data_IF_686398957748
#
_entry.id   IF_686398957748
#
_cell.length_a   1.000
_cell.length_b   1.000
_cell.length_c   1.000
_cell.angle_alpha   90.00
_cell.angle_beta   90.00
_cell.angle_gamma   90.00
#
_symmetry.space_group_name_H-M   'P 1'
#
loop_
_entity.id
_entity.type
_entity.pdbx_description
1 polymer ?
#
# COMPACT_ATOMS: atom_id res chain seq x y z
N UNK A 1 18.06 17.15 -0.41
CA UNK A 1 19.76 16.55 0.61
C UNK A 1 19.31 15.76 1.50
N UNK A 2 20.48 14.75 1.54
CA UNK A 2 20.50 13.75 3.20
C UNK A 2 21.55 14.03 3.85
N UNK A 3 21.84 14.55 4.65
CA UNK A 3 23.23 14.00 5.32
C UNK A 3 23.30 12.81 6.25
N UNK A 4 24.68 11.99 5.97
CA UNK A 4 25.16 10.78 6.21
C UNK A 4 26.09 11.17 7.70
N UNK A 5 25.67 10.45 8.55
CA UNK A 5 26.76 10.26 9.73
C UNK A 5 27.26 8.76 9.59
N UNK A 6 28.19 8.18 8.74
CA UNK A 6 28.81 6.53 8.97
C UNK A 6 29.88 6.55 10.49
N UNK A 7 29.57 5.52 11.22
CA UNK A 7 30.71 5.15 12.24
C UNK A 7 31.22 3.94 11.89
N UNK A 8 32.09 3.66 11.85
CA UNK A 8 33.16 2.12 11.79
C UNK A 8 34.01 2.34 13.23
N UNK A 9 33.78 1.09 13.74
CA UNK A 9 34.60 0.65 14.86
C UNK A 9 35.07 -0.59 14.74
N UNK A 10 36.75 -0.53 14.17
CA UNK A 10 37.37 -1.59 14.15
C UNK A 10 39.37 -1.10 15.24
N UNK A 11 39.01 -2.21 15.77
CA UNK A 11 39.99 -2.26 16.83
C UNK A 11 39.88 -1.73 18.03
N UNK A 12 38.54 -0.90 18.56
CA UNK A 12 39.11 -0.11 19.46
C UNK A 12 39.17 1.59 18.70
N UNK A 13 39.06 1.57 17.53
CA UNK A 13 39.42 2.73 17.15
C UNK A 13 37.87 3.31 16.22
N UNK A 14 37.27 4.24 16.17
CA UNK A 14 35.47 4.72 15.84
C UNK A 14 36.03 5.84 14.75
N UNK A 15 36.18 5.97 13.41
CA UNK A 15 36.27 6.31 12.55
C UNK A 15 34.55 6.84 12.08
N UNK A 16 34.57 8.59 12.23
CA UNK A 16 33.78 8.49 11.83
C UNK A 16 33.66 9.28 10.36
N UNK A 17 32.89 9.42 9.44
CA UNK A 17 32.94 9.30 7.88
C UNK A 17 31.18 10.27 8.01
N UNK A 18 31.03 11.78 7.71
CA UNK A 18 30.06 12.84 7.52
C UNK A 18 29.88 12.65 5.70
N UNK A 19 28.86 12.58 5.26
CA UNK A 19 28.74 13.50 3.62
C UNK A 19 27.48 13.43 3.51
N UNK A 20 27.17 14.15 2.68
CA UNK A 20 25.68 14.70 2.14
C UNK A 20 24.97 14.30 0.68
N UNK A 21 24.31 13.76 0.44
CA UNK A 21 23.60 13.47 -1.14
C UNK A 21 22.64 14.02 -1.52
N UNK A 22 22.66 14.32 -2.64
CA UNK A 22 21.77 14.82 -3.64
C UNK A 22 21.13 13.58 -4.18
N UNK A 23 19.98 13.44 -4.59
CA UNK A 23 18.89 12.64 -5.28
C UNK A 23 18.52 13.72 -6.03
N UNK A 24 18.94 13.19 -7.28
CA UNK A 24 17.66 14.21 -8.39
C UNK A 24 16.95 12.81 -9.07
N UNK A 25 15.46 13.08 -9.27
CA UNK A 25 14.53 11.57 -9.88
C UNK A 25 14.03 12.58 -10.56
N UNK A 26 13.83 11.98 -11.87
CA UNK A 26 12.77 12.59 -13.05
C UNK A 26 12.16 11.51 -13.38
N UNK A 27 11.01 11.31 -13.55
CA UNK A 27 10.02 10.28 -14.36
C UNK A 27 8.93 10.36 -14.85
N UNK A 28 8.79 10.00 -15.90
CA UNK A 28 7.73 10.58 -16.99
C UNK A 28 7.31 9.32 -17.11
N UNK A 29 6.05 9.26 -17.16
CA UNK A 29 5.32 7.88 -17.56
C UNK A 29 3.91 8.53 -18.30
N UNK A 30 4.30 7.76 -19.23
CA UNK A 30 2.68 8.06 -20.54
C UNK A 30 2.02 6.63 -20.80
N UNK A 31 0.65 6.95 -20.34
CA UNK A 31 -0.46 5.59 -20.63
C UNK A 31 -1.27 5.32 -21.42
N UNK A 32 -1.58 4.79 -22.21
CA UNK A 32 -3.08 4.46 -23.13
C UNK A 32 -3.37 3.32 -22.57
N UNK A 33 -4.73 3.55 -22.86
CA UNK A 33 -5.45 1.65 -22.37
C UNK A 33 -7.08 1.98 -22.82
N UNK A 34 -7.00 1.29 -23.66
CA UNK A 34 -8.01 1.26 -24.15
C UNK A 34 -9.40 -0.26 -24.25
N UNK A 35 -10.42 -0.04 -23.86
CA UNK A 35 -11.22 -1.35 -23.90
C UNK A 35 -12.05 -1.40 -24.53
N UNK A 36 -12.69 -2.40 -25.59
CA UNK A 36 -13.75 -2.55 -26.05
C UNK A 36 -14.60 -3.80 -25.90
N UNK A 37 -15.82 -3.75 -25.84
CA UNK A 37 -16.64 -4.79 -25.56
C UNK A 37 -17.89 -4.97 -26.37
N UNK A 38 -18.23 -6.06 -26.56
CA UNK A 38 -19.38 -6.52 -27.61
C UNK A 38 -19.90 -7.28 -26.64
N UNK A 39 -21.33 -7.39 -26.88
CA UNK A 39 -22.38 -7.98 -26.13
C UNK A 39 -23.10 -8.31 -26.82
N UNK A 40 -23.78 -9.75 -26.95
CA UNK A 40 -24.91 -10.48 -27.64
C UNK A 40 -25.96 -11.29 -27.06
N UNK A 41 -27.16 -10.78 -26.88
CA UNK A 41 -27.91 -11.39 -25.68
C UNK A 41 -28.22 -12.94 -27.17
N UNK A 42 -28.12 -14.28 -26.92
CA UNK A 42 -28.17 -15.03 -27.56
C UNK A 42 -29.78 -15.59 -26.91
N UNK A 43 -30.35 -15.63 -25.87
CA UNK A 43 -31.37 -15.96 -25.69
C UNK A 43 -31.96 -15.19 -24.29
N UNK A 44 -32.98 -14.86 -23.96
CA UNK A 44 -33.63 -14.01 -23.23
C UNK A 44 -32.74 -13.55 -21.74
N UNK A 45 -32.06 -14.63 -21.52
CA UNK A 45 -31.33 -14.48 -19.96
C UNK A 45 -30.05 -14.97 -20.20
N UNK A 46 -29.63 -14.87 -21.24
CA UNK A 46 -28.46 -15.50 -21.69
C UNK A 46 -27.39 -14.29 -22.31
N UNK A 47 -25.99 -13.70 -22.63
CA UNK A 47 -25.32 -12.85 -22.91
C UNK A 47 -24.15 -13.51 -23.20
N UNK A 48 -23.86 -13.41 -24.57
CA UNK A 48 -22.49 -13.66 -24.93
C UNK A 48 -21.58 -11.89 -24.67
N UNK A 49 -20.51 -12.49 -24.10
CA UNK A 49 -19.84 -10.89 -24.34
C UNK A 49 -17.68 -11.37 -24.92
N UNK A 50 -17.86 -10.41 -25.92
CA UNK A 50 -16.86 -10.60 -26.45
C UNK A 50 -15.94 -8.77 -25.73
N UNK A 51 -14.54 -9.00 -25.81
CA UNK A 51 -13.81 -7.68 -25.47
C UNK A 51 -12.24 -7.87 -25.80
N UNK A 52 -11.76 -6.70 -26.09
CA UNK A 52 -10.72 -6.67 -26.52
C UNK A 52 -9.99 -5.57 -25.67
N UNK A 53 -9.08 -5.89 -25.16
CA UNK A 53 -8.17 -4.83 -24.03
C UNK A 53 -7.03 -4.59 -25.01
N UNK A 54 -6.55 -3.30 -24.74
CA UNK A 54 -5.10 -2.70 -25.26
C UNK A 54 -4.55 -1.43 -24.28
N UNK A 55 -3.13 -2.20 -23.61
CA UNK A 55 -2.71 -1.44 -22.70
C UNK A 55 -1.13 -1.22 -23.29
N UNK A 56 -0.55 0.52 -23.23
CA UNK A 56 0.74 0.56 -23.84
C UNK A 56 1.19 1.30 -22.15
N UNK A 57 2.63 1.35 -21.97
CA UNK A 57 2.83 2.53 -21.04
C UNK A 57 4.56 2.03 -21.31
N UNK A 58 4.78 3.65 -21.45
CA UNK A 58 6.18 4.25 -21.85
C UNK A 58 6.29 4.88 -20.07
N UNK A 59 7.60 4.55 -19.27
CA UNK A 59 8.41 5.23 -18.61
C UNK A 59 9.65 5.38 -18.83
N UNK A 60 9.92 6.75 -18.85
CA UNK A 60 11.02 7.06 -18.54
C UNK A 60 11.93 8.06 -17.39
N UNK A 61 12.77 6.99 -16.96
CA UNK A 61 12.98 7.44 -15.55
C UNK A 61 14.60 8.13 -15.29
N UNK A 62 15.47 8.89 -15.23
CA UNK A 62 16.57 10.01 -14.79
C UNK A 62 17.12 9.89 -13.46
N UNK A 63 17.66 8.98 -12.72
CA UNK A 63 17.85 9.03 -11.48
C UNK A 63 19.69 9.33 -11.16
N UNK A 64 19.69 10.06 -10.63
CA UNK A 64 21.09 10.74 -10.07
C UNK A 64 21.61 10.82 -9.10
N UNK A 65 22.32 10.38 -8.31
CA UNK A 65 22.69 10.73 -6.81
C UNK A 65 24.11 11.20 -7.10
N UNK A 66 24.42 12.50 -6.60
CA UNK A 66 25.52 13.28 -6.29
C UNK A 66 25.89 13.08 -4.75
N UNK A 67 27.14 13.06 -4.22
CA UNK A 67 27.96 13.18 -2.68
C UNK A 67 28.57 14.66 -2.75
N UNK A 68 28.85 14.81 -1.76
CA UNK A 68 29.65 15.92 -1.17
C UNK A 68 29.83 15.95 -0.13
N UNK A 69 31.49 15.82 0.05
CA UNK A 69 32.07 15.38 1.39
C UNK A 69 32.06 16.45 2.83
N UNK A 70 31.45 17.72 2.36
CA UNK A 70 31.42 18.79 2.49
C UNK A 70 32.87 19.37 3.30
N UNK A 71 33.68 18.73 2.55
CA UNK A 71 35.17 19.24 3.08
C UNK A 71 35.84 20.17 2.43
N UNK A 72 35.59 19.61 0.95
CA UNK A 72 36.38 20.07 -0.11
C UNK A 72 35.66 20.94 -1.44
N UNK A 73 35.88 22.17 -1.71
CA UNK A 73 35.69 23.04 -2.68
C UNK A 73 35.03 22.16 -4.35
N UNK A 74 35.49 21.05 -3.89
CA UNK A 74 35.47 20.38 -5.40
C UNK A 74 33.75 20.02 -5.92
N UNK A 75 32.55 20.48 -5.45
CA UNK A 75 31.62 20.07 -5.34
C UNK A 75 31.20 18.92 -5.51
N UNK A 76 30.13 18.58 -6.07
CA UNK A 76 29.39 17.64 -5.91
C UNK A 76 29.56 16.35 -7.20
N UNK A 77 30.23 15.41 -7.00
CA UNK A 77 30.41 14.02 -7.57
C UNK A 77 29.25 13.62 -8.03
N UNK A 78 28.79 12.94 -9.06
CA UNK A 78 28.03 11.68 -9.56
C UNK A 78 28.39 10.70 -8.87
N UNK A 79 27.77 9.59 -9.02
CA UNK A 79 27.92 8.37 -8.08
C UNK A 79 27.08 7.20 -8.61
N UNK A 80 27.93 6.67 -9.79
CA UNK A 80 27.94 6.02 -11.02
C UNK A 80 26.92 5.09 -10.56
N UNK A 81 27.29 4.09 -9.38
CA UNK A 81 26.46 3.18 -8.79
C UNK A 81 25.43 3.30 -8.48
N UNK A 82 25.11 5.01 -7.88
CA UNK A 82 23.62 4.93 -7.37
C UNK A 82 23.14 6.00 -8.51
N UNK A 83 23.38 5.79 -9.82
CA UNK A 83 22.78 6.16 -10.48
C UNK A 83 22.14 5.74 -11.90
N UNK A 84 20.90 6.07 -12.10
CA UNK A 84 20.64 4.83 -13.41
C UNK A 84 19.53 5.99 -14.66
N UNK A 85 19.94 5.90 -15.86
CA UNK A 85 18.85 6.22 -16.75
C UNK A 85 18.65 4.83 -17.68
N UNK A 86 16.92 5.00 -17.38
CA UNK A 86 16.07 3.56 -18.04
C UNK A 86 15.18 4.11 -18.86
N UNK A 87 14.55 3.71 -19.93
CA UNK A 87 12.91 3.59 -20.66
C UNK A 87 12.72 2.52 -20.46
N UNK A 88 11.41 1.85 -20.37
CA UNK A 88 10.44 1.18 -20.21
C UNK A 88 9.08 1.26 -21.24
N UNK A 89 8.98 0.21 -22.06
CA UNK A 89 8.31 -0.47 -22.77
C UNK A 89 7.22 -1.37 -22.17
N UNK A 90 5.78 -0.99 -21.43
CA UNK A 90 5.37 -2.30 -21.22
C UNK A 90 3.72 -2.22 -22.28
N UNK A 91 3.47 -3.18 -23.09
CA UNK A 91 2.37 -3.54 -24.35
C UNK A 91 1.66 -4.55 -23.72
N UNK A 92 0.55 -4.81 -23.58
CA UNK A 92 -0.29 -5.75 -23.22
C UNK A 92 -1.47 -5.54 -24.52
N UNK A 93 -2.05 -6.43 -25.16
CA UNK A 93 -3.12 -7.41 -25.81
C UNK A 93 -3.64 -8.52 -25.06
N UNK A 94 -5.25 -8.12 -24.87
CA UNK A 94 -5.51 -9.07 -24.18
C UNK A 94 -7.44 -9.24 -24.84
N UNK A 95 -7.44 -10.65 -25.43
CA UNK A 95 -8.65 -10.74 -25.82
C UNK A 95 -9.41 -11.76 -24.99
N UNK A 96 -10.68 -11.85 -24.80
CA UNK A 96 -11.61 -12.05 -23.84
C UNK A 96 -12.92 -12.53 -24.40
N UNK A 97 -13.41 -13.77 -23.66
CA UNK A 97 -14.46 -14.16 -23.99
C UNK A 97 -15.73 -14.06 -22.44
N UNK A 98 -16.82 -14.11 -22.90
CA UNK A 98 -17.52 -14.17 -21.05
C UNK A 98 -19.28 -14.55 -21.82
N UNK A 99 -19.83 -14.96 -20.15
CA UNK A 99 -21.23 -15.73 -20.53
C UNK A 99 -21.61 -14.92 -19.76
N UNK A 100 -22.96 -14.28 -19.49
CA UNK A 100 -23.58 -13.68 -18.37
C UNK A 100 -24.84 -14.83 -18.65
N UNK A 101 -25.44 -15.38 -17.38
CA UNK A 101 -26.82 -16.40 -17.50
C UNK A 101 -27.27 -15.49 -15.76
N UNK A 102 -28.92 -15.01 -16.55
CA UNK A 102 -29.76 -14.34 -15.40
C UNK A 102 -30.49 -15.23 -15.04
N UNK A 103 -30.89 -15.95 -14.00
CA UNK A 103 -31.89 -17.04 -13.94
C UNK A 103 -32.66 -16.53 -12.58
N UNK A 104 -34.06 -15.42 -12.59
CA UNK A 104 -34.48 -15.35 -11.01
C UNK A 104 -33.59 -14.23 -10.51
N UNK A 105 -33.16 -14.74 -9.37
CA UNK A 105 -32.32 -14.42 -8.03
C UNK A 105 -31.16 -14.74 -8.62
N UNK A 106 -30.51 -15.43 -9.39
CA UNK A 106 -29.11 -16.02 -9.92
C UNK A 106 -28.67 -14.78 -10.63
N UNK A 107 -27.63 -14.68 -10.66
CA UNK A 107 -26.65 -14.44 -11.76
C UNK A 107 -25.12 -15.29 -12.06
N UNK A 108 -25.29 -15.66 -13.04
CA UNK A 108 -23.32 -16.21 -13.10
C UNK A 108 -23.11 -15.55 -14.27
N UNK A 109 -21.55 -15.31 -14.48
CA UNK A 109 -21.05 -14.79 -15.15
C UNK A 109 -19.19 -15.26 -15.20
N UNK A 110 -19.30 -16.49 -16.12
CA UNK A 110 -18.21 -16.75 -16.83
C UNK A 110 -17.42 -15.69 -17.73
N UNK A 111 -16.36 -16.01 -17.68
CA UNK A 111 -15.38 -15.07 -18.58
C UNK A 111 -13.67 -16.22 -18.50
N UNK A 112 -12.53 -15.83 -19.83
CA UNK A 112 -11.18 -15.71 -19.98
C UNK A 112 -10.70 -14.91 -20.83
N UNK A 113 -9.78 -14.13 -19.94
CA UNK A 113 -9.03 -12.75 -21.28
C UNK A 113 -7.91 -14.06 -21.08
N UNK A 114 -7.18 -14.02 -22.56
CA UNK A 114 -6.15 -14.56 -23.43
C UNK A 114 -5.42 -13.36 -23.51
N UNK A 115 -4.35 -13.39 -22.87
CA UNK A 115 -3.13 -12.04 -22.40
C UNK A 115 -2.27 -12.47 -23.18
N UNK A 116 -1.43 -11.38 -23.80
CA UNK A 116 -0.16 -11.31 -24.45
C UNK A 116 0.67 -10.14 -23.76
N UNK A 117 1.55 -9.59 -23.13
CA UNK A 117 2.43 -8.83 -22.69
C UNK A 117 3.73 -8.70 -23.37
N UNK A 118 4.40 -7.85 -23.74
CA UNK A 118 5.77 -7.37 -23.67
C UNK A 118 6.18 -6.16 -22.89
N UNK A 119 7.68 -6.47 -22.56
CA UNK A 119 8.31 -5.63 -21.83
C UNK A 119 9.47 -5.31 -22.44
N UNK A 120 9.53 -4.30 -22.64
CA UNK A 120 10.85 -4.01 -23.50
C UNK A 120 11.90 -2.99 -22.45
N UNK A 121 12.68 -3.35 -22.05
CA UNK A 121 13.49 -1.95 -20.95
C UNK A 121 14.91 -1.35 -21.71
N UNK A 122 15.46 -0.52 -21.92
CA UNK A 122 16.67 0.18 -22.04
C UNK A 122 17.00 0.84 -20.90
N UNK A 123 18.53 0.41 -20.59
CA UNK A 123 19.46 0.89 -19.75
C UNK A 123 20.33 1.54 -20.40
N UNK A 124 20.65 2.77 -20.32
CA UNK A 124 21.66 3.56 -21.16
C UNK A 124 22.62 4.08 -19.63
N UNK A 125 22.65 4.02 -18.67
CA UNK A 125 23.20 4.15 -17.44
C UNK A 125 23.02 3.57 -16.31
N UNK A 126 24.36 3.34 -15.27
CA UNK A 126 25.46 3.52 -15.87
C UNK A 126 26.37 2.69 -16.83
N UNK A 127 25.39 1.34 -16.92
CA UNK A 127 26.09 0.62 -17.95
C UNK A 127 24.78 0.40 -19.07
N UNK A 128 24.81 -0.08 -20.22
CA UNK A 128 23.96 0.14 -21.41
C UNK A 128 23.77 -1.83 -21.16
N UNK A 129 22.35 -1.79 -20.86
CA UNK A 129 21.73 -3.34 -21.00
C UNK A 129 20.47 -3.07 -21.48
N UNK A 130 19.99 -4.56 -22.40
CA UNK A 130 18.91 -4.40 -23.00
C UNK A 130 17.96 -5.32 -22.20
N UNK A 131 16.99 -5.12 -22.09
CA UNK A 131 16.10 -6.42 -21.12
C UNK A 131 14.75 -6.43 -21.93
N UNK A 132 14.41 -7.71 -22.66
CA UNK A 132 12.72 -8.07 -23.73
C UNK A 132 12.39 -9.14 -22.84
N UNK A 133 10.99 -9.47 -22.23
CA UNK A 133 10.07 -10.30 -22.13
C UNK A 133 9.30 -10.11 -22.66
N UNK A 134 8.34 -11.45 -23.08
CA UNK A 134 6.85 -11.86 -23.60
C UNK A 134 6.33 -12.68 -22.67
N UNK A 135 5.14 -12.18 -22.30
CA UNK A 135 4.36 -13.03 -21.22
C UNK A 135 3.17 -13.64 -22.21
N UNK A 136 2.62 -14.62 -21.84
CA UNK A 136 1.55 -15.26 -22.13
C UNK A 136 0.50 -15.59 -21.09
N UNK A 137 -0.36 -15.21 -20.81
CA UNK A 137 -1.36 -15.54 -19.62
C UNK A 137 -2.76 -15.96 -19.95
N UNK A 138 -3.23 -17.11 -19.41
CA UNK A 138 -4.86 -17.53 -19.80
C UNK A 138 -5.04 -17.01 -18.34
N UNK A 139 -6.24 -16.13 -18.02
CA UNK A 139 -6.97 -15.56 -16.44
C UNK A 139 -8.04 -15.68 -16.86
N UNK A 140 -8.53 -17.04 -16.32
CA UNK A 140 -10.08 -16.98 -15.98
C UNK A 140 -10.77 -15.96 -14.96
N UNK A 141 -12.03 -15.83 -15.17
CA UNK A 141 -12.89 -15.55 -13.87
C UNK A 141 -14.35 -15.82 -14.03
N UNK A 142 -14.72 -15.89 -12.85
CA UNK A 142 -16.26 -16.45 -12.47
C UNK A 142 -16.99 -15.20 -11.41
N UNK A 143 -18.00 -15.17 -11.55
CA UNK A 143 -19.02 -14.27 -10.37
C UNK A 143 -20.30 -15.24 -10.32
N UNK A 144 -20.91 -15.44 -9.24
CA UNK A 144 -22.09 -15.87 -8.83
C UNK A 144 -22.72 -14.85 -8.10
N UNK A 145 -24.02 -13.80 -8.21
CA UNK A 145 -24.74 -13.45 -7.63
C UNK A 145 -25.97 -14.28 -7.19
N UNK A 146 -25.64 -14.34 -6.04
CA UNK A 146 -27.67 -14.48 -5.67
C UNK A 146 -28.58 -13.71 -4.64
N UNK A 147 -29.56 -12.78 -5.09
CA UNK A 147 -30.37 -12.22 -4.36
C UNK A 147 -31.76 -12.21 -4.35
N UNK A 148 -30.97 -12.79 -2.81
CA UNK A 148 -32.84 -13.07 -1.85
C UNK A 148 -33.87 -12.42 -2.13
N UNK A 149 -33.86 -11.05 -2.02
CA UNK A 149 -34.69 -9.86 -1.92
C UNK A 149 -33.67 -8.31 -2.26
N UNK A 150 -34.05 -7.38 -2.45
CA UNK A 150 -33.46 -6.10 -2.65
C UNK A 150 -32.50 -5.51 -1.88
N UNK A 151 -32.71 -5.96 -0.33
CA UNK A 151 -31.65 -6.09 0.32
C UNK A 151 -30.91 -7.07 1.12
N UNK A 152 -30.98 -8.31 0.21
CA UNK A 152 -30.54 -9.42 0.86
C UNK A 152 -29.77 -10.01 -0.21
N UNK A 153 -28.22 -10.22 -0.54
CA UNK A 153 -27.49 -10.72 -1.71
C UNK A 153 -26.16 -11.10 -0.90
N UNK A 154 -26.02 -12.43 -1.95
CA UNK A 154 -24.84 -12.75 -1.92
C UNK A 154 -24.18 -12.57 -3.29
N UNK A 155 -22.63 -12.73 -2.82
CA UNK A 155 -21.66 -12.63 -4.02
C UNK A 155 -20.35 -13.27 -3.60
N UNK A 156 -20.01 -13.89 -5.34
CA UNK A 156 -19.02 -15.21 -4.90
C UNK A 156 -18.48 -14.89 -6.32
N UNK A 157 -17.22 -13.96 -6.07
CA UNK A 157 -16.13 -13.64 -6.93
C UNK A 157 -15.22 -14.37 -7.19
N UNK A 158 -14.49 -15.55 -8.78
CA UNK A 158 -13.13 -15.59 -8.53
C UNK A 158 -12.62 -14.41 -9.99
N UNK A 159 -11.33 -14.33 -9.67
CA UNK A 159 -10.55 -13.59 -11.02
C UNK A 159 -9.13 -14.29 -10.59
N UNK A 160 -8.39 -14.04 -11.66
CA UNK A 160 -7.22 -14.55 -12.35
C UNK A 160 -6.89 -12.93 -12.98
N UNK A 161 -5.10 -12.50 -12.51
CA UNK A 161 -5.11 -11.41 -12.99
C UNK A 161 -3.14 -11.80 -13.10
N UNK A 162 -2.58 -11.52 -14.08
CA UNK A 162 -0.79 -11.41 -14.48
C UNK A 162 -0.34 -9.84 -13.58
N UNK A 163 1.04 -10.13 -12.82
CA UNK A 163 1.69 -9.02 -12.64
C UNK A 163 3.12 -9.67 -13.39
N UNK A 164 3.58 -8.69 -14.30
CA UNK A 164 5.03 -8.47 -14.48
C UNK A 164 5.93 -7.59 -13.81
N UNK A 165 7.26 -8.39 -13.49
CA UNK A 165 7.91 -7.95 -12.62
C UNK A 165 8.31 -6.30 -13.35
N UNK A 166 9.09 -5.34 -12.22
CA UNK A 166 9.35 -4.00 -12.71
C UNK A 166 10.49 -4.23 -13.37
N UNK A 167 10.79 -2.93 -13.91
CA UNK A 167 12.71 -2.93 -14.64
C UNK A 167 13.16 -2.88 -13.52
N UNK A 168 13.53 -1.94 -12.46
CA UNK A 168 14.39 -2.59 -11.62
C UNK A 168 14.06 -3.65 -10.66
N UNK A 169 12.98 -4.64 -10.85
CA UNK A 169 13.49 -6.35 -10.65
C UNK A 169 14.25 -6.40 -11.10
N UNK A 170 14.24 -6.30 -12.53
CA UNK A 170 14.80 -6.86 -13.91
C UNK A 170 16.11 -6.82 -13.56
N UNK A 171 16.64 -5.58 -13.38
CA UNK A 171 17.99 -5.17 -13.52
C UNK A 171 19.09 -5.53 -12.80
N UNK A 172 20.12 -5.48 -13.43
CA UNK A 172 21.10 -6.73 -12.18
C UNK A 172 22.40 -5.65 -11.90
N UNK A 173 21.70 -4.66 -12.13
CA UNK A 173 22.64 -3.84 -11.31
C UNK A 173 22.41 -3.58 -10.28
N UNK A 174 23.55 -3.41 -8.99
CA UNK A 174 23.50 -3.26 -7.67
C UNK A 174 23.50 -1.90 -7.33
N UNK A 175 22.07 -1.84 -6.21
CA UNK A 175 22.49 -0.35 -5.62
C UNK A 175 22.82 -0.82 -4.40
N UNK A 176 24.03 0.04 -3.89
CA UNK A 176 24.50 0.33 -2.57
C UNK A 176 24.32 1.56 -1.81
N UNK A 177 23.02 1.94 -2.42
CA UNK A 177 23.08 3.60 -1.52
C UNK A 177 22.68 3.56 0.07
N UNK A 178 22.34 1.78 0.16
CA UNK A 178 22.94 1.71 1.64
C UNK A 178 23.64 0.11 2.14
N UNK A 179 25.00 0.82 2.60
CA UNK A 179 26.29 -0.16 2.32
C UNK A 179 25.69 -1.37 3.68
N UNK A 180 25.05 -1.14 4.06
CA UNK A 180 24.17 -2.24 4.86
C UNK A 180 23.51 -3.22 4.70
N UNK A 181 22.17 -2.09 3.06
CA UNK A 181 21.15 -2.95 2.71
C UNK A 181 21.50 -2.91 1.35
N UNK A 182 22.09 -3.59 0.68
CA UNK A 182 22.36 -3.82 -0.72
C UNK A 182 20.90 -4.37 -1.36
N UNK A 183 21.04 -4.07 -2.54
CA UNK A 183 19.83 -4.72 -3.78
C UNK A 183 20.24 -4.86 -4.97
N UNK A 184 20.08 -5.97 -5.88
CA UNK A 184 20.09 -6.28 -7.19
C UNK A 184 18.67 -7.06 -7.47
N UNK A 185 18.59 -6.55 -8.91
CA UNK A 185 17.63 -7.31 -9.88
C UNK A 185 17.57 -8.68 -10.32
N UNK A 186 17.00 -9.24 -11.03
CA UNK A 186 16.77 -10.14 -11.43
C UNK A 186 16.59 -10.51 -12.73
N UNK A 187 17.18 -10.78 -13.82
CA UNK A 187 16.56 -10.60 -15.59
C UNK A 187 16.17 -11.82 -15.97
N UNK A 188 15.99 -12.82 -14.81
CA UNK A 188 15.32 -14.18 -14.94
C UNK A 188 14.36 -14.29 -14.51
N UNK A 189 13.07 -13.27 -14.13
CA UNK A 189 12.07 -13.07 -13.10
C UNK A 189 11.18 -13.00 -14.23
N UNK A 190 10.12 -14.31 -13.83
CA UNK A 190 8.47 -14.49 -14.77
C UNK A 190 7.65 -14.04 -14.08
N UNK A 191 6.58 -13.54 -14.59
CA UNK A 191 5.42 -12.63 -14.11
C UNK A 191 4.52 -13.45 -13.19
N UNK A 192 3.67 -13.31 -12.16
CA UNK A 192 3.07 -13.79 -11.34
C UNK A 192 1.91 -13.32 -11.69
N UNK A 193 1.11 -14.49 -11.36
CA UNK A 193 -0.36 -15.02 -11.53
C UNK A 193 -1.10 -14.77 -9.75
N UNK A 194 -1.82 -13.84 -10.02
CA UNK A 194 -2.35 -13.65 -8.89
C UNK A 194 -3.91 -14.51 -9.35
N UNK A 195 -4.26 -15.26 -8.09
CA UNK A 195 -5.89 -15.90 -8.07
C UNK A 195 -6.77 -15.42 -6.74
N UNK A 196 -7.62 -14.51 -7.19
CA UNK A 196 -8.45 -13.98 -5.94
C UNK A 196 -10.13 -14.65 -6.24
N UNK A 197 -10.52 -15.11 -4.97
CA UNK A 197 -11.58 -15.38 -4.47
C UNK A 197 -12.22 -14.44 -3.69
N UNK A 198 -13.36 -13.98 -3.90
CA UNK A 198 -13.69 -13.06 -2.89
C UNK A 198 -15.31 -13.38 -2.60
N UNK A 199 -15.94 -13.36 -1.58
CA UNK A 199 -17.25 -13.45 -1.32
C UNK A 199 -17.83 -12.47 -0.42
N UNK A 200 -19.31 -11.92 -0.73
CA UNK A 200 -19.50 -11.21 0.30
C UNK A 200 -21.34 -11.11 -0.08
N UNK A 201 -21.63 -11.11 1.23
CA UNK A 201 -22.72 -10.96 1.89
C UNK A 201 -23.67 -9.71 2.45
N UNK A 202 -24.50 -8.95 1.73
CA UNK A 202 -24.70 -8.00 2.47
C UNK A 202 -26.79 -8.20 3.11
N UNK A 203 -26.72 -7.96 4.12
CA UNK A 203 -28.22 -7.83 4.22
C UNK A 203 -28.58 -6.59 5.13
N UNK A 204 -29.74 -5.51 4.76
CA UNK A 204 -29.92 -4.80 5.34
C UNK A 204 -31.32 -4.76 5.72
N UNK A 205 -32.03 -4.35 7.10
CA UNK A 205 -33.05 -4.11 7.14
C UNK A 205 -34.39 -3.44 6.95
N UNK A 206 -35.00 -3.24 6.92
CA UNK A 206 -36.48 -2.14 7.02
C UNK A 206 -36.49 -1.37 8.35
N UNK A 207 -35.59 -1.47 9.57
CA UNK A 207 -35.11 -0.90 10.67
C UNK A 207 -33.85 -0.28 10.73
N UNK A 208 -33.39 -0.41 9.34
CA UNK A 208 -31.87 0.51 9.25
C UNK A 208 -30.93 -0.56 9.98
N UNK A 209 -31.00 -1.67 10.04
CA UNK A 209 -29.26 -2.17 10.53
C UNK A 209 -28.47 -3.04 9.25
N UNK A 210 -27.31 -3.18 9.53
CA UNK A 210 -26.78 -2.98 7.92
C UNK A 210 -26.01 -4.47 8.46
N UNK A 211 -25.90 -5.69 8.32
CA UNK A 211 -24.81 -6.79 8.00
C UNK A 211 -24.32 -6.76 7.16
N UNK A 212 -22.67 -6.75 6.83
CA UNK A 212 -21.68 -7.26 5.60
C UNK A 212 -20.90 -8.01 6.06
N UNK A 213 -20.56 -9.32 5.82
CA UNK A 213 -19.39 -10.15 5.85
C UNK A 213 -19.01 -10.29 4.31
N UNK A 214 -17.65 -10.22 4.32
CA UNK A 214 -16.56 -10.30 3.52
C UNK A 214 -15.43 -11.63 3.67
N UNK A 215 -15.22 -12.37 2.98
CA UNK A 215 -14.05 -13.39 2.86
C UNK A 215 -13.43 -13.16 1.60
N UNK A 216 -11.82 -13.05 1.85
CA UNK A 216 -11.02 -13.04 0.47
C UNK A 216 -10.05 -13.92 0.64
N UNK A 217 -9.96 -14.75 -0.34
CA UNK A 217 -8.48 -15.61 -0.84
C UNK A 217 -7.65 -14.94 -1.84
N UNK A 218 -6.50 -14.59 -1.75
CA UNK A 218 -5.57 -14.99 -2.97
C UNK A 218 -4.11 -15.86 -2.54
N UNK A 219 -4.14 -16.49 -3.90
CA UNK A 219 -3.24 -17.62 -4.33
C UNK A 219 -2.37 -16.65 -4.89
N UNK A 220 -1.21 -16.38 -5.05
CA UNK A 220 0.06 -16.10 -6.38
C UNK A 220 0.68 -17.36 -6.80
N UNK A 221 1.29 -17.74 -7.64
CA UNK A 221 2.23 -18.44 -8.55
C UNK A 221 2.73 -17.97 -9.15
N UNK A 222 4.08 -18.43 -8.66
CA UNK A 222 5.76 -17.55 -9.11
C UNK A 222 5.61 -16.16 -8.50
N UNK A 223 4.99 -16.29 -7.62
CA UNK A 223 5.29 -15.05 -5.88
C UNK A 223 6.96 -13.94 -6.32
N UNK A 224 7.02 -13.11 -6.42
CA UNK A 224 8.19 -12.30 -6.28
C UNK A 224 8.36 -12.02 -5.54
N UNK A 225 9.39 -12.63 -4.77
CA UNK A 225 9.75 -12.71 -2.97
C UNK A 225 11.20 -12.24 -3.39
N UNK A 226 11.82 -11.70 -1.99
CA UNK A 226 12.81 -11.72 -1.35
C UNK A 226 13.87 -12.90 -1.59
N UNK A 227 15.12 -13.13 -1.61
CA UNK A 227 16.48 -13.64 -1.70
C UNK A 227 17.36 -13.03 -1.00
N UNK A 228 17.43 -12.88 0.34
CA UNK A 228 18.28 -11.79 1.30
C UNK A 228 19.87 -12.92 1.52
N UNK A 229 20.60 -12.70 1.49
CA UNK A 229 22.28 -13.02 1.34
C UNK A 229 22.54 -12.22 2.60
N UNK A 230 23.35 -12.68 3.59
CA UNK A 230 23.85 -12.00 5.02
C UNK A 230 25.33 -12.41 4.84
N UNK A 231 26.36 -11.01 4.20
CA UNK A 231 28.00 -11.71 4.61
C UNK A 231 27.96 -11.90 6.16
N UNK A 232 28.62 -13.03 5.97
CA UNK A 232 29.39 -13.50 7.36
C UNK A 232 31.35 -12.88 7.32
N UNK A 233 31.67 -12.60 6.21
CA UNK A 233 32.90 -12.10 5.77
C UNK A 233 33.02 -10.93 4.85
N UNK A 234 34.07 -10.02 4.45
CA UNK A 234 34.13 -9.05 3.61
C UNK A 234 34.10 -9.58 2.33
N UNK A 235 33.24 -9.07 1.50
CA UNK A 235 33.05 -9.63 -0.02
C UNK A 235 33.40 -8.81 -0.82
N UNK A 236 33.45 -9.21 -2.00
CA UNK A 236 33.32 -7.96 -3.15
C UNK A 236 32.31 -8.40 -4.21
N UNK A 237 31.96 -7.85 -4.46
CA UNK A 237 30.32 -8.73 -5.55
C UNK A 237 31.04 -8.07 -7.07
N UNK A 238 30.21 -8.86 -8.03
CA UNK A 238 30.91 -8.19 -9.58
C UNK A 238 30.15 -6.27 -9.57
N UNK A 239 31.12 -6.38 -10.72
CA UNK A 239 31.45 -4.32 -10.33
C UNK A 239 32.08 -4.29 -9.36
N UNK A 240 33.20 -4.79 -8.56
CA UNK A 240 33.99 -4.23 -7.85
C UNK A 240 33.22 -3.33 -6.12
N UNK A 241 32.01 -3.96 -6.12
CA UNK A 241 31.47 -3.07 -5.01
C UNK A 241 31.89 -4.22 -3.67
N UNK A 242 32.05 -3.52 -2.65
CA UNK A 242 32.29 -4.01 -1.17
C UNK A 242 31.37 -4.15 -1.09
N UNK A 243 31.03 -5.72 0.14
CA UNK A 243 30.47 -5.62 0.68
C UNK A 243 30.60 -6.16 2.59
N UNK A 244 30.50 -5.55 3.03
CA UNK A 244 31.09 -5.68 4.42
C UNK A 244 30.35 -6.42 5.14
N UNK A 245 31.15 -7.66 6.40
CA UNK A 245 30.89 -8.28 7.35
C UNK A 245 29.35 -7.70 7.81
N UNK A 246 28.09 -9.13 7.68
CA UNK A 246 27.01 -8.25 8.53
C UNK A 246 25.92 -7.88 7.53
N UNK A 247 26.51 -6.94 6.35
CA UNK A 247 25.79 -6.40 5.57
C UNK A 247 24.64 -7.61 4.24
N UNK A 248 23.90 -7.04 3.67
CA UNK A 248 22.44 -8.05 3.65
C UNK A 248 22.68 -7.33 1.74
N UNK A 249 22.59 -8.55 1.03
CA UNK A 249 22.40 -8.21 -0.39
C UNK A 249 20.84 -8.93 -0.41
N UNK A 250 19.84 -8.46 -1.13
CA UNK A 250 18.49 -8.84 -1.55
C UNK A 250 18.19 -9.04 -2.60
N UNK A 251 17.54 -9.81 -3.40
CA UNK A 251 17.68 -10.22 -4.73
C UNK A 251 16.30 -10.63 -4.76
N UNK A 252 15.07 -10.63 -5.94
CA UNK A 252 14.11 -10.62 -5.93
C UNK A 252 14.04 -11.92 -6.74
N UNK A 253 13.34 -13.43 -6.69
CA UNK A 253 13.37 -14.35 -7.53
C UNK A 253 11.44 -14.43 -7.19
N UNK A 254 11.48 -15.68 -8.32
CA UNK A 254 9.90 -16.44 -7.86
C UNK A 254 10.10 -17.55 -7.01
N UNK A 255 8.84 -17.47 -6.20
CA UNK A 255 8.50 -18.51 -5.10
C UNK A 255 7.21 -19.03 -5.00
N UNK A 256 6.70 -19.88 -5.28
CA UNK A 256 5.45 -20.60 -4.97
C UNK A 256 5.23 -20.70 -3.43
N UNK A 257 3.87 -20.60 -3.06
CA UNK A 257 3.83 -20.77 -1.72
C UNK A 257 3.00 -19.48 -0.98
N UNK A 258 2.84 -18.23 -1.97
CA UNK A 258 2.18 -16.77 -1.41
C UNK A 258 0.75 -17.43 -1.47
N UNK A 259 -0.01 -17.09 0.10
CA UNK A 259 -1.81 -17.13 0.21
C UNK A 259 -1.63 -16.01 1.14
N UNK A 260 -2.59 -15.56 1.42
CA UNK A 260 -3.58 -14.79 2.31
C UNK A 260 -5.11 -14.66 1.95
N UNK A 261 -5.68 -14.74 3.38
CA UNK A 261 -6.59 -14.99 3.54
C UNK A 261 -7.29 -13.73 4.30
N UNK A 262 -8.37 -12.85 4.05
CA UNK A 262 -8.99 -11.81 4.48
C UNK A 262 -10.37 -12.00 5.11
N UNK A 263 -10.88 -11.84 6.17
CA UNK A 263 -12.42 -11.38 6.95
C UNK A 263 -12.55 -9.73 6.95
N UNK A 264 -13.45 -9.91 6.84
CA UNK A 264 -14.68 -8.70 7.83
C UNK A 264 -15.71 -8.84 7.87
N UNK A 265 -16.25 -8.31 9.03
CA UNK A 265 -17.47 -8.51 9.47
C UNK A 265 -17.91 -7.52 9.92
N UNK A 266 -18.71 -6.51 9.61
CA UNK A 266 -19.36 -5.49 9.98
C UNK A 266 -20.78 -5.03 10.48
N UNK A 267 -21.28 -4.91 11.23
CA UNK A 267 -22.55 -4.68 11.90
C UNK A 267 -23.03 -3.03 12.28
N UNK A 268 -24.01 -2.77 11.39
CA UNK A 268 -24.52 -1.22 11.54
C UNK A 268 -25.77 -1.45 12.33
N UNK A 269 -26.39 -0.36 13.13
CA UNK A 269 -27.48 -0.36 13.44
C UNK A 269 -27.78 0.95 14.09
N UNK A 270 -29.19 1.61 14.17
CA UNK A 270 -29.34 3.19 14.51
C UNK A 270 -29.41 2.80 16.16
N UNK A 271 -29.08 3.91 16.69
CA UNK A 271 -29.08 3.83 18.36
C UNK A 271 -29.83 4.95 18.34
N UNK A 272 -31.64 5.20 18.74
CA UNK A 272 -32.34 6.02 18.83
C UNK A 272 -32.23 6.95 20.11
N UNK A 273 -31.75 6.49 21.03
CA UNK A 273 -31.24 6.86 22.53
C UNK A 273 -30.96 7.98 22.07
N UNK A 274 -29.52 7.93 21.19
CA UNK A 274 -28.60 9.22 21.27
C UNK A 274 -28.52 9.52 19.80
N UNK A 275 -29.98 9.66 18.88
CA UNK A 275 -29.77 9.80 17.13
C UNK A 275 -28.41 9.35 17.18
N UNK A 276 -28.37 7.98 16.62
CA UNK A 276 -26.36 7.75 16.15
C UNK A 276 -26.80 6.54 15.65
N UNK A 277 -25.53 6.34 14.77
CA UNK A 277 -25.59 5.12 13.88
C UNK A 277 -24.32 4.35 14.60
N UNK A 278 -24.16 3.24 14.97
CA UNK A 278 -23.28 2.19 15.86
C UNK A 278 -22.88 1.43 14.83
N UNK A 279 -21.47 1.18 13.80
CA UNK A 279 -21.01 0.20 13.84
C UNK A 279 -19.81 -0.64 14.30
N UNK A 280 -20.24 -1.49 14.40
CA UNK A 280 -19.06 -2.75 15.03
C UNK A 280 -18.65 -3.17 13.69
N UNK A 281 -17.10 -3.29 13.91
CA UNK A 281 -16.37 -4.00 12.77
C UNK A 281 -14.97 -5.04 13.39
N UNK A 282 -15.01 -6.04 12.73
CA UNK A 282 -13.89 -7.27 12.84
C UNK A 282 -13.81 -7.33 11.88
N UNK A 283 -12.13 -7.27 11.39
CA UNK A 283 -11.34 -7.65 10.00
C UNK A 283 -10.27 -8.23 10.58
N UNK A 284 -9.90 -9.44 10.14
CA UNK A 284 -8.66 -10.35 10.17
C UNK A 284 -8.00 -10.12 8.35
N UNK A 285 -6.57 -10.59 8.73
CA UNK A 285 -5.90 -10.63 7.87
C UNK A 285 -4.96 -11.55 8.16
N UNK A 286 -4.61 -12.90 6.99
CA UNK A 286 -3.14 -13.62 7.58
C UNK A 286 -2.91 -14.13 5.99
N UNK A 287 -1.36 -13.74 6.20
CA UNK A 287 -0.15 -14.00 5.08
C UNK A 287 0.39 -15.10 5.18
N UNK A 288 1.14 -16.49 4.13
CA UNK A 288 2.19 -17.10 4.27
C UNK A 288 2.98 -16.25 3.26
N UNK A 289 4.12 -15.52 3.10
CA UNK A 289 5.29 -15.23 2.49
C UNK A 289 6.26 -15.77 2.48
N UNK A 290 6.55 -16.40 1.40
CA UNK A 290 7.50 -17.31 1.01
C UNK A 290 9.09 -15.83 0.78
N UNK A 291 10.42 -16.75 1.54
CA UNK A 291 11.23 -15.79 0.95
C UNK A 291 12.77 -16.67 1.35
N UNK A 292 13.37 -16.93 0.64
CA UNK A 292 15.12 -16.97 0.89
C UNK A 292 15.36 -16.04 2.44
N UNK A 293 16.24 -17.08 2.76
CA UNK A 293 17.39 -16.16 3.51
C UNK A 293 18.25 -17.41 3.65
N UNK A 294 19.83 -16.86 3.43
CA UNK A 294 20.80 -17.18 3.28
C UNK A 294 20.89 -18.92 2.21
N UNK A 295 20.22 -18.64 1.59
CA UNK A 295 19.96 -19.93 0.71
C UNK A 295 18.73 -20.91 0.94
N UNK A 296 18.45 -20.91 2.15
CA UNK A 296 17.08 -21.58 2.76
C UNK A 296 15.67 -21.15 2.67
N UNK A 297 14.89 -21.84 1.67
CA UNK A 297 13.57 -21.12 2.10
C UNK A 297 12.78 -21.31 2.70
N UNK A 298 12.11 -20.13 3.09
CA UNK A 298 11.40 -19.85 4.57
C UNK A 298 10.16 -19.20 4.37
N UNK A 299 9.14 -19.51 5.50
CA UNK A 299 7.65 -18.44 4.70
C UNK A 299 7.63 -17.52 6.65
N UNK A 300 7.17 -16.43 6.11
CA UNK A 300 6.93 -15.34 7.46
C UNK A 300 5.56 -15.63 7.15
N UNK A 301 4.59 -16.17 8.31
CA UNK A 301 3.24 -15.81 8.82
C UNK A 301 3.05 -14.68 9.19
N UNK A 302 2.11 -13.96 8.32
CA UNK A 302 1.92 -12.54 9.04
C UNK A 302 0.05 -12.44 9.60
N UNK A 303 -0.39 -12.13 11.22
CA UNK A 303 -1.62 -12.59 11.28
C UNK A 303 -1.79 -10.41 11.80
N UNK A 304 -2.81 -10.25 10.81
CA UNK A 304 -3.48 -8.74 11.89
C UNK A 304 -5.22 -8.83 11.94
N UNK A 305 -5.42 -8.18 13.22
CA UNK A 305 -6.61 -8.49 13.87
C UNK A 305 -7.26 -7.01 14.32
N UNK A 306 -8.39 -7.00 13.49
CA UNK A 306 -8.65 -5.24 13.89
C UNK A 306 -10.20 -5.30 14.37
N UNK A 307 -10.19 -5.31 15.61
CA UNK A 307 -11.38 -4.89 16.19
C UNK A 307 -12.00 -3.02 15.82
N UNK A 308 -13.25 -3.12 15.70
CA UNK A 308 -13.23 -1.55 15.53
C UNK A 308 -14.74 -1.02 15.85
N UNK A 309 -14.88 0.34 16.53
CA UNK A 309 -16.16 0.17 16.90
C UNK A 309 -16.23 1.81 16.57
N UNK A 310 -16.98 2.58 15.73
CA UNK A 310 -17.74 4.08 15.23
C UNK A 310 -19.14 3.97 15.47
N UNK A 311 -19.02 5.28 16.60
CA UNK A 311 -20.47 5.90 16.58
C UNK A 311 -20.41 7.48 15.48
N UNK A 312 -21.30 7.33 14.90
CA UNK A 312 -21.82 8.42 14.22
C UNK A 312 -23.15 9.10 14.08
N UNK A 313 -22.97 10.40 14.61
CA UNK A 313 -24.55 11.26 14.61
C UNK A 313 -25.83 11.18 13.42
N UNK A 314 -26.39 11.49 13.88
CA UNK A 314 -27.89 11.70 12.88
C UNK A 314 -28.37 12.43 13.32
N UNK A 315 -27.85 13.40 14.36
CA UNK A 315 -28.91 14.28 15.28
C UNK A 315 -29.64 15.58 14.93
N UNK A 316 -28.64 16.29 13.58
CA UNK A 316 -29.05 17.41 12.93
C UNK A 316 -28.14 17.66 11.88
N UNK A 317 -28.21 18.41 10.49
CA UNK A 317 -27.51 19.21 9.70
C UNK A 317 -26.47 19.98 10.38
N UNK A 318 -26.69 20.62 11.94
CA UNK A 318 -26.34 21.46 12.55
C UNK A 318 -24.93 20.89 13.29
N UNK A 319 -25.66 19.75 14.16
CA UNK A 319 -24.54 18.71 14.69
C UNK A 319 -24.05 17.53 14.04
N UNK A 320 -22.72 17.49 14.17
CA UNK A 320 -22.12 16.21 13.76
C UNK A 320 -21.32 15.28 14.70
N UNK A 321 -21.09 14.13 15.11
CA UNK A 321 -19.92 14.23 15.83
C UNK A 321 -19.73 12.95 15.19
N UNK A 322 -18.46 12.06 15.33
CA UNK A 322 -18.07 10.84 14.97
C UNK A 322 -17.08 9.99 16.41
N UNK A 323 -17.20 9.43 17.18
CA UNK A 323 -16.26 8.79 17.66
C UNK A 323 -16.10 7.32 17.34
N UNK A 324 -14.43 6.86 17.34
CA UNK A 324 -14.38 5.54 16.71
C UNK A 324 -12.98 5.36 17.69
N UNK A 325 -13.08 3.75 17.93
CA UNK A 325 -11.94 3.52 18.82
C UNK A 325 -11.41 1.87 17.63
N UNK A 326 -10.40 1.68 17.26
CA UNK A 326 -9.76 0.74 16.60
C UNK A 326 -8.31 0.19 17.77
N UNK A 327 -8.49 -1.21 17.58
CA UNK A 327 -6.92 -1.52 18.30
C UNK A 327 -6.60 -2.47 16.63
N UNK A 328 -5.93 -1.92 16.37
CA UNK A 328 -4.86 -3.04 15.37
C UNK A 328 -3.49 -4.25 16.27
N UNK A 329 -3.86 -5.95 16.32
CA UNK A 329 -3.04 -6.07 16.85
C UNK A 329 -2.55 -7.30 15.75
N UNK A 330 -1.00 -7.18 16.14
CA UNK A 330 -0.46 -7.90 14.65
C UNK A 330 0.79 -8.51 15.34
N UNK A 331 0.98 -9.67 14.52
CA UNK A 331 2.00 -10.65 15.05
C UNK A 331 2.62 -11.58 13.59
N UNK A 332 3.72 -11.19 13.81
CA UNK A 332 4.54 -11.68 12.52
C UNK A 332 5.63 -12.99 13.22
N UNK A 333 5.05 -14.25 12.48
CA UNK A 333 5.72 -15.82 12.78
C UNK A 333 6.90 -16.19 11.96
N UNK A 334 8.04 -15.91 11.57
CA UNK A 334 9.10 -16.70 10.93
C UNK A 334 9.37 -17.88 10.97
N UNK A 335 9.73 -18.49 9.98
CA UNK A 335 10.59 -20.12 10.45
C UNK A 335 11.35 -19.71 10.54
N UNK A 336 12.15 -19.02 10.32
CA UNK A 336 14.00 -19.07 10.47
C UNK A 336 14.10 -18.72 12.35
N UNK A 337 14.66 -19.40 12.67
CA UNK A 337 14.90 -19.53 13.97
C UNK A 337 15.71 -18.09 14.63
N UNK A 338 16.23 -17.24 13.90
CA UNK A 338 16.85 -16.19 14.72
C UNK A 338 16.20 -15.10 14.38
N UNK A 339 15.15 -14.65 13.32
CA UNK A 339 14.41 -13.89 13.02
C UNK A 339 13.36 -13.55 14.23
N UNK A 340 13.28 -12.49 15.20
CA UNK A 340 12.89 -12.18 15.43
C UNK A 340 11.13 -12.19 15.66
N UNK A 341 10.44 -12.72 16.69
CA UNK A 341 8.31 -12.70 16.19
C UNK A 341 8.40 -11.22 16.60
N UNK A 342 7.39 -10.38 15.89
CA UNK A 342 6.90 -9.31 16.40
C UNK A 342 5.53 -9.40 16.55
N UNK A 343 5.06 -9.02 17.55
CA UNK A 343 3.79 -9.00 18.44
C UNK A 343 3.36 -7.72 18.83
N UNK A 344 2.61 -6.49 18.24
CA UNK A 344 2.63 -5.51 19.21
C UNK A 344 1.01 -4.94 18.76
N UNK A 345 0.89 -3.90 18.86
CA UNK A 345 -0.58 -3.57 19.13
C UNK A 345 -0.95 -1.99 18.86
N UNK A 346 -1.48 -1.48 18.20
CA UNK A 346 -1.94 -0.08 17.93
C UNK A 346 -3.10 0.23 18.20
N UNK A 347 -3.45 1.28 19.32
CA UNK A 347 -4.51 1.66 19.82
C UNK A 347 -4.51 3.01 18.95
N UNK A 348 -6.37 3.12 18.40
CA UNK A 348 -6.61 4.68 17.59
C UNK A 348 -7.49 4.56 17.94
N UNK A 349 -8.15 6.17 19.00
CA UNK A 349 -9.02 6.67 19.48
C UNK A 349 -9.12 7.71 18.64
N UNK A 350 -10.52 8.02 18.25
CA UNK A 350 -10.65 9.46 17.50
C UNK A 350 -12.04 10.43 17.88
N UNK A 351 -11.91 11.52 18.14
CA UNK A 351 -13.40 12.16 18.59
C UNK A 351 -12.77 13.32 17.63
N UNK A 352 -14.55 12.85 16.44
CA UNK A 352 -14.10 14.51 16.06
C UNK A 352 -15.81 15.07 16.00
N UNK A 353 -16.02 16.51 16.32
CA UNK A 353 -17.16 17.45 16.64
C UNK A 353 -17.13 18.31 15.14
N UNK A 354 -18.64 18.23 14.61
CA UNK A 354 -18.69 19.68 13.83
C UNK A 354 -20.18 19.90 14.06
N UNK A 355 -20.04 21.33 14.68
CA UNK A 355 -20.84 22.44 14.83
C UNK A 355 -21.49 23.29 14.41
N UNK A 356 -22.19 23.81 13.66
CA UNK A 356 -23.29 24.85 13.33
C UNK A 356 -23.81 25.36 14.10
N UNK A 357 -23.68 26.02 15.02
CA UNK A 357 -24.86 27.28 16.01
C UNK A 357 -24.96 28.94 15.59
N UNK A 358 -25.32 29.11 16.99
CA UNK A 358 -25.51 30.57 16.24
C UNK A 358 -24.71 31.39 15.08
N UNK A 359 -25.82 32.17 14.45
CA UNK A 359 -25.67 33.03 13.09
C UNK A 359 -24.40 32.44 12.21
N UNK A 360 -24.16 31.43 12.30
CA UNK A 360 -23.68 30.25 11.14
C UNK A 360 -22.13 30.58 11.79
N UNK A 361 -21.99 30.65 13.01
CA UNK A 361 -20.68 30.08 13.39
C UNK A 361 -20.44 28.49 13.04
N UNK A 362 -19.28 28.29 12.74
CA UNK A 362 -19.09 26.83 12.56
C UNK A 362 -17.33 26.29 13.74
N UNK A 363 -17.65 25.36 14.54
CA UNK A 363 -16.74 24.90 15.08
C UNK A 363 -16.94 23.31 14.20
N UNK A 364 -14.94 23.08 14.43
CA UNK A 364 -14.49 21.43 14.19
C UNK A 364 -13.52 21.45 15.09
N UNK A 365 -13.95 20.45 15.21
CA UNK A 365 -12.72 19.67 16.50
C UNK A 365 -12.55 18.38 15.99
N UNK A 366 -11.35 18.03 15.85
CA UNK A 366 -10.88 16.67 15.92
C UNK A 366 -9.85 16.06 16.81
N UNK A 367 -9.95 15.11 17.83
CA UNK A 367 -9.06 14.83 18.71
C UNK A 367 -8.88 13.19 18.09
N UNK A 368 -6.90 13.20 18.03
CA UNK A 368 -6.77 11.54 17.53
C UNK A 368 -5.98 11.42 18.73
N UNK A 369 -5.70 9.85 19.72
CA UNK A 369 -5.16 9.33 20.46
C UNK A 369 -4.26 8.47 19.57
N UNK A 370 -3.28 8.33 19.39
CA UNK A 370 -2.27 6.99 18.97
C UNK A 370 -1.38 5.97 19.90
N UNK A 371 -1.48 5.49 20.32
CA UNK A 371 -0.97 4.44 21.51
C UNK A 371 -0.17 3.15 20.96
N UNK A 372 0.88 2.74 21.75
CA UNK A 372 1.20 1.34 21.09
C UNK A 372 1.42 0.67 22.54
N UNK A 373 1.44 -0.80 22.18
CA UNK A 373 2.07 -1.66 22.61
C UNK A 373 2.41 -2.97 22.26
N UNK A 374 3.59 -3.53 23.27
CA UNK A 374 4.55 -4.45 22.64
C UNK A 374 5.60 -4.10 21.36
N UNK A 375 5.96 -3.09 21.34
CA UNK A 375 6.91 -2.76 20.55
C UNK A 375 8.15 -2.62 21.94
N UNK A 376 9.37 -3.08 21.23
CA UNK A 376 10.67 -2.87 21.51
C UNK A 376 11.40 -1.84 21.74
N UNK A 377 11.13 -0.75 21.32
CA UNK A 377 11.39 0.88 20.96
C UNK A 377 10.01 1.86 22.32
N UNK A 378 11.34 2.58 22.65
CA UNK A 378 10.38 3.48 23.28
C UNK A 378 9.72 4.45 22.53
N UNK A 379 8.57 4.09 22.42
CA UNK A 379 7.33 4.75 21.60
C UNK A 379 6.36 5.51 22.54
N UNK A 380 6.48 6.41 22.76
CA UNK A 380 5.17 7.22 23.37
C UNK A 380 4.05 7.23 23.19
N UNK A 381 3.10 7.50 23.56
CA UNK A 381 1.32 7.50 23.08
C UNK A 381 1.68 9.11 23.08
N UNK A 382 0.43 9.54 21.75
CA UNK A 382 0.22 11.18 21.61
C UNK A 382 -0.94 10.96 21.22
N UNK A 383 -1.29 12.33 21.50
CA UNK A 383 -2.64 13.02 20.96
C UNK A 383 -2.12 14.26 19.59
N UNK A 384 -3.04 14.29 19.21
CA UNK A 384 -2.84 15.00 17.45
C UNK A 384 -4.69 15.83 18.00
N UNK A 385 -4.33 16.50 18.35
CA UNK A 385 -5.37 17.44 18.30
C UNK A 385 -5.43 18.79 17.50
N UNK A 386 -6.84 18.72 16.41
CA UNK A 386 -6.96 20.02 15.47
C UNK A 386 -8.34 20.48 15.70
N UNK A 387 -8.50 21.82 15.87
CA UNK A 387 -9.66 22.68 15.53
C UNK A 387 -9.55 23.64 14.91
N UNK A 388 -10.84 23.93 14.46
CA UNK A 388 -10.94 25.12 13.70
C UNK A 388 -12.44 26.14 14.32
N UNK A 389 -12.10 27.04 14.16
CA UNK A 389 -13.79 28.20 14.22
C UNK A 389 -13.69 29.43 12.91
N UNK A 390 -15.12 28.71 12.50
CA UNK A 390 -15.29 29.44 11.31
C UNK A 390 -16.40 30.30 11.35
N UNK A 391 -16.81 31.04 10.48
CA UNK A 391 -18.24 32.21 10.17
C UNK A 391 -18.70 31.77 9.09
N UNK A 392 -20.09 31.66 9.03
CA UNK A 392 -20.04 31.10 7.10
C UNK A 392 -21.18 32.92 7.05
N UNK A 393 -21.17 33.13 6.14
CA UNK A 393 -21.53 34.37 6.11
C UNK A 393 -22.21 34.50 4.34
N UNK A 394 -22.74 35.35 3.84
CA UNK A 394 -23.51 35.76 2.32
C UNK A 394 -24.87 34.51 2.25
N UNK A 395 -25.40 34.66 1.23
CA UNK A 395 -26.73 33.95 0.87
C UNK A 395 -26.60 32.89 0.72
N UNK A 396 -27.37 32.01 1.85
CA UNK A 396 -27.34 30.23 1.49
C UNK A 396 -26.04 29.72 2.33
N UNK A 397 -25.44 30.86 3.06
CA UNK A 397 -24.13 30.28 3.75
C UNK A 397 -22.58 30.14 3.13
N UNK A 398 -23.11 30.84 1.28
CA UNK A 398 -21.71 30.16 0.53
C UNK A 398 -20.90 31.17 0.58
N UNK A 399 -20.07 31.59 1.90
CA UNK A 399 -18.53 31.84 1.85
C UNK A 399 -18.18 31.65 3.64
N UNK A 400 -17.67 30.90 3.56
CA UNK A 400 -16.74 30.70 5.06
C UNK A 400 -15.22 31.20 5.71
N UNK A 401 -15.02 32.48 6.19
CA UNK A 401 -14.08 32.46 6.69
C UNK A 401 -13.79 31.67 8.02
N UNK A 402 -12.54 30.93 8.22
CA UNK A 402 -12.35 30.03 9.39
C UNK A 402 -11.11 30.25 9.47
N UNK A 403 -10.47 29.87 11.11
CA UNK A 403 -9.35 29.63 11.24
C UNK A 403 -9.32 27.98 11.59
N UNK A 404 -8.23 27.48 11.19
CA UNK A 404 -7.54 26.51 11.78
C UNK A 404 -6.89 26.45 12.70
N UNK A 405 -6.42 25.37 13.49
CA UNK A 405 -5.28 25.18 14.03
C UNK A 405 -4.91 24.10 14.55
N UNK A 406 -3.97 23.34 13.73
CA UNK A 406 -2.98 22.02 13.84
C UNK A 406 -2.18 21.99 14.57
N UNK A 407 -2.64 20.76 15.16
CA UNK A 407 -1.34 20.31 16.54
C UNK A 407 -1.38 21.12 17.66
N UNK A 408 -2.79 21.47 18.40
CA UNK A 408 -2.88 22.46 19.43
C UNK A 408 -1.73 21.86 20.72
N UNK A 409 -1.34 20.78 20.72
CA UNK A 409 -0.97 20.32 21.74
C UNK A 409 0.63 20.40 21.73
N UNK A 410 0.95 20.08 20.06
CA UNK A 410 2.21 19.38 19.80
C UNK A 410 3.05 18.66 19.82
N UNK A 411 2.11 17.75 19.71
CA UNK A 411 2.31 16.09 20.13
C UNK A 411 2.44 15.93 18.82
N UNK A 412 2.55 16.06 17.56
CA UNK A 412 2.76 15.63 16.15
C UNK A 412 4.09 14.88 15.70
N UNK A 413 4.01 13.19 15.66
CA UNK A 413 4.83 12.65 15.61
C UNK A 413 4.72 11.81 14.25
N UNK A 414 5.83 11.86 13.70
CA UNK A 414 6.17 10.98 12.45
C UNK A 414 7.26 9.64 12.71
N UNK A 415 6.11 8.61 13.20
CA UNK A 415 6.71 7.30 13.22
C UNK A 415 5.82 6.39 12.48
N UNK A 416 6.95 5.50 12.02
CA UNK A 416 6.47 4.37 10.84
C UNK A 416 7.49 3.26 11.75
N UNK A 417 6.67 1.95 12.17
CA UNK A 417 7.48 0.95 12.35
C UNK A 417 7.06 -0.10 11.24
N UNK A 418 8.12 -0.48 10.26
CA UNK A 418 8.17 -1.71 9.71
C UNK A 418 8.99 -2.77 9.57
N UNK A 419 8.19 -3.76 9.73
CA UNK A 419 8.56 -5.35 9.59
C UNK A 419 8.66 -6.09 8.70
N UNK A 420 9.45 -6.55 8.27
CA UNK A 420 10.24 -7.03 7.39
C UNK A 420 10.05 -8.76 7.43
N UNK A 421 10.33 -9.68 6.93
CA UNK A 421 10.37 -11.38 7.23
C UNK A 421 12.24 -10.81 7.84
N UNK A 422 12.88 -10.12 8.05
CA UNK A 422 13.95 -10.44 8.30
C UNK A 422 15.10 -8.69 9.10
N UNK A 423 13.94 -8.18 9.41
CA UNK A 423 14.40 -6.58 9.33
C UNK A 423 13.20 -6.04 10.00
N UNK A 424 13.76 -5.07 11.66
CA UNK A 424 12.76 -4.44 11.91
C UNK A 424 13.34 -2.18 11.31
N UNK A 425 12.55 -1.80 10.78
CA UNK A 425 12.77 -0.57 10.33
C UNK A 425 11.79 0.67 11.31
N UNK A 426 12.68 1.41 11.75
CA UNK A 426 12.58 2.54 12.54
C UNK A 426 12.54 3.74 11.93
N UNK A 427 11.69 4.14 11.26
CA UNK A 427 11.42 5.77 10.72
C UNK A 427 10.74 6.93 11.54
N UNK A 428 11.99 7.67 11.93
CA UNK A 428 11.36 9.03 12.38
C UNK A 428 11.53 9.85 11.58
N UNK A 429 10.59 11.18 11.23
CA UNK A 429 11.01 12.23 10.58
C UNK A 429 10.81 13.43 11.29
N UNK A 430 10.89 14.34 10.89
CA UNK A 430 10.72 15.68 10.65
C UNK A 430 9.23 15.99 11.02
N UNK A 431 8.75 16.39 11.71
CA UNK A 431 7.03 16.87 11.42
C UNK A 431 6.60 18.09 11.14
N UNK A 432 5.93 18.30 10.82
CA UNK A 432 5.13 20.29 11.11
C UNK A 432 5.18 20.67 12.47
N UNK A 433 5.53 21.79 12.69
CA UNK A 433 5.26 22.44 14.25
C UNK A 433 3.66 22.85 14.15
N UNK A 434 3.65 23.21 15.35
CA UNK A 434 2.03 23.38 15.45
C UNK A 434 1.62 24.78 14.64
N UNK A 435 1.05 24.71 14.02
CA UNK A 435 0.26 26.41 13.01
C UNK A 435 -1.03 26.14 12.97
N UNK A 436 -1.19 27.36 12.94
CA UNK A 436 -2.48 27.79 12.74
C UNK A 436 -2.74 28.82 10.75
N UNK A 437 -3.32 28.32 10.03
CA UNK A 437 -4.52 29.04 8.91
C UNK A 437 -5.37 29.62 8.83
N UNK A 438 -5.41 30.71 7.97
CA UNK A 438 -6.92 31.18 7.96
C UNK A 438 -7.30 31.05 6.50
N UNK A 439 -8.27 30.27 6.50
CA UNK A 439 -9.22 29.90 5.10
C UNK A 439 -10.22 30.43 4.64
N UNK A 440 -10.36 30.81 3.66
CA UNK A 440 -11.59 31.55 2.80
C UNK A 440 -12.37 29.98 2.23
N UNK A 441 -13.14 29.82 2.32
CA UNK A 441 -13.96 29.10 1.51
C UNK A 441 -15.42 29.78 0.52
N UNK A 442 -15.21 29.41 -0.87
CA UNK A 442 -16.55 30.10 -1.22
C UNK A 442 -17.10 28.66 -1.88
N UNK A 443 -18.80 28.15 -1.99
CA UNK A 443 -19.18 27.28 -2.60
C UNK A 443 -19.91 27.78 -3.72
N UNK A 444 -19.42 27.25 -4.69
CA UNK A 444 -20.43 27.80 -5.81
C UNK A 444 -21.22 26.62 -6.18
N UNK A 445 -22.65 27.29 -6.57
CA UNK A 445 -24.08 26.42 -6.72
C UNK A 445 -24.44 26.70 -7.65
#
# INVERSE_FOLDING_TARGET
>A
YTDYKESKTEDGTTTATEYSQRKDNDEKQTSLRTNLMYTEPIVDNVQLSANYKFSYSNSDADKKTFESDGMTDLGEQLIDQMSSVYQTDYLTHAAGLGLRWNLDRWRFTLGADFQWASLDGEQSYPVADNISHNYFSVLPSAMIRYSLDRNNSFMLRYRSSSTSPTLQQLQSVVDNTNPLFLSTGNPLLDQQINHTLNLRYTLTTMSGQTFIAMLGATLRNGYVADSTFVATEDITLPGGIEMDKGAQLTRPVNLDGYYSLQAMLTYGFPLDLIRSNVNLSLAGNYASVPTIFNGVKSNTRELTFVPKVVIGSNISDKLDFTLSYSASINKALSSVADLNTSNYVTHIAQARVGWTFWAGLTLRSTLTYTGYSGLSADTEDYFLWNASLGKKFLKNNAAEIRLDVYDILGQSQSFRQSVGSNYYDYLTANVLQPYAMVSFVYTIR
#
